data_IF_619867827761
#
_entry.id   IF_619867827761
#
_cell.length_a   1.000
_cell.length_b   1.000
_cell.length_c   1.000
_cell.angle_alpha   90.00
_cell.angle_beta   90.00
_cell.angle_gamma   90.00
#
_symmetry.space_group_name_H-M   'P 1'
#
loop_
_entity.id
_entity.type
_entity.pdbx_description
1 polymer ?
#
# COMPACT_ATOMS: atom_id res chain seq x y z
N UNK A 1 -34.39 3.60 1.95
CA UNK A 1 -33.22 4.51 1.66
C UNK A 1 -33.14 4.78 0.33
N UNK A 2 -33.24 5.72 -0.68
CA UNK A 2 -32.63 5.87 -1.89
C UNK A 2 -31.22 6.16 -1.93
N UNK A 3 -30.37 5.41 -2.02
CA UNK A 3 -28.79 5.97 -2.17
C UNK A 3 -28.55 7.68 -3.38
N UNK A 4 -28.50 8.03 -2.40
CA UNK A 4 -28.70 9.48 -2.76
C UNK A 4 -27.25 9.92 -3.73
N UNK A 5 -26.44 9.47 -3.76
CA UNK A 5 -25.20 8.78 -4.28
C UNK A 5 -24.21 7.81 -4.84
N UNK A 6 -24.27 7.02 -5.80
CA UNK A 6 -23.19 6.13 -5.73
C UNK A 6 -22.82 6.12 -7.02
N UNK A 7 -21.34 5.78 -7.01
CA UNK A 7 -20.53 5.87 -8.46
C UNK A 7 -21.16 5.04 -9.39
N UNK A 8 -20.80 6.10 -10.39
CA UNK A 8 -21.76 5.86 -12.15
C UNK A 8 -20.34 5.30 -12.38
N UNK A 9 -20.12 3.90 -13.18
CA UNK A 9 -18.81 3.12 -14.10
C UNK A 9 -19.34 2.48 -15.41
N UNK A 10 -18.35 3.12 -16.32
CA UNK A 10 -18.68 3.50 -17.50
C UNK A 10 -17.26 3.13 -18.29
N UNK A 11 -17.98 2.15 -19.15
CA UNK A 11 -16.97 1.29 -19.79
C UNK A 11 -16.61 1.96 -21.38
N UNK A 12 -15.37 2.26 -21.78
CA UNK A 12 -15.10 2.71 -22.50
C UNK A 12 -14.77 1.83 -23.97
N UNK A 13 -14.96 2.51 -25.38
CA UNK A 13 -14.61 1.29 -26.13
C UNK A 13 -13.46 0.74 -26.32
N UNK A 14 -11.96 1.91 -25.58
CA UNK A 14 -10.74 1.51 -25.69
C UNK A 14 -10.72 1.01 -24.41
N UNK A 15 -11.06 0.33 -23.61
CA UNK A 15 -10.96 -0.67 -22.47
C UNK A 15 -10.84 -0.24 -21.10
N UNK A 16 -10.84 1.37 -21.10
CA UNK A 16 -10.76 2.16 -20.12
C UNK A 16 -12.04 2.21 -19.43
N UNK A 17 -12.11 1.86 -18.10
CA UNK A 17 -13.33 1.94 -16.94
C UNK A 17 -12.93 3.55 -16.26
N UNK A 18 -14.15 4.20 -16.58
CA UNK A 18 -14.38 5.47 -15.47
C UNK A 18 -15.07 5.64 -14.91
N UNK A 19 -14.52 6.12 -13.35
CA UNK A 19 -15.63 5.64 -12.50
C UNK A 19 -16.23 7.53 -11.94
N UNK A 20 -17.33 7.61 -11.40
CA UNK A 20 -17.69 8.80 -11.44
C UNK A 20 -18.46 8.79 -10.31
N UNK A 21 -17.78 10.39 -9.44
CA UNK A 21 -19.17 10.93 -8.32
C UNK A 21 -19.38 11.98 -8.52
N UNK A 22 -20.69 12.52 -9.09
CA UNK A 22 -20.68 13.91 -9.08
C UNK A 22 -21.21 14.65 -8.07
N UNK A 23 -20.97 13.95 -6.52
CA UNK A 23 -20.97 14.54 -5.61
C UNK A 23 -20.18 16.48 -5.40
N UNK A 24 -21.46 16.96 -5.57
CA UNK A 24 -20.78 18.44 -5.81
C UNK A 24 -19.50 18.88 -4.32
N UNK A 25 -18.48 19.91 -4.69
CA UNK A 25 -17.44 20.21 -3.38
C UNK A 25 -17.04 21.34 -4.09
N UNK A 26 -16.12 22.00 -2.88
CA UNK A 26 -15.53 23.21 -3.63
C UNK A 26 -14.07 22.76 -4.46
N UNK A 27 -13.43 21.43 -4.19
CA UNK A 27 -12.51 20.66 -5.08
C UNK A 27 -13.05 19.51 -5.56
N UNK A 28 -12.41 19.25 -6.61
CA UNK A 28 -12.79 17.96 -7.49
C UNK A 28 -11.69 17.24 -7.04
N UNK A 29 -11.45 15.75 -7.41
CA UNK A 29 -10.63 14.89 -7.41
C UNK A 29 -11.02 14.12 -8.21
N UNK A 30 -9.20 13.84 -8.98
CA UNK A 30 -9.13 13.42 -10.29
C UNK A 30 -7.99 12.32 -10.09
N UNK A 31 -8.48 11.07 -10.18
CA UNK A 31 -6.95 9.85 -10.18
C UNK A 31 -7.16 8.65 -11.74
N UNK A 32 -6.27 8.06 -11.57
CA UNK A 32 -5.66 6.96 -12.36
C UNK A 32 -4.97 5.39 -12.02
N UNK A 33 -6.02 4.68 -11.90
CA UNK A 33 -5.19 3.37 -10.90
C UNK A 33 -4.95 2.48 -11.98
N UNK A 34 -3.57 1.80 -12.05
CA UNK A 34 -3.63 0.82 -12.89
C UNK A 34 -3.07 -0.39 -12.09
N UNK A 35 -3.40 -1.31 -12.70
CA UNK A 35 -3.30 -2.74 -12.33
C UNK A 35 -2.06 -3.09 -12.55
N UNK A 36 -1.07 -2.63 -11.72
CA UNK A 36 0.25 -3.11 -11.75
C UNK A 36 0.83 -3.18 -10.41
N UNK A 37 2.95 -2.65 -10.78
CA UNK A 37 3.11 -3.00 -9.06
C UNK A 37 3.88 -3.75 -8.77
N UNK A 38 4.26 -4.20 -7.93
CA UNK A 38 5.72 -5.32 -7.10
C UNK A 38 5.22 -6.43 -7.58
N UNK A 39 3.52 -6.66 -7.55
CA UNK A 39 3.15 -8.41 -7.40
C UNK A 39 3.52 -8.62 -8.97
N UNK A 40 3.28 -8.16 -9.39
CA UNK A 40 3.72 -8.23 -11.21
C UNK A 40 5.28 -8.25 -11.58
N UNK A 41 5.63 -8.19 -11.03
CA UNK A 41 7.51 -8.19 -11.62
C UNK A 41 7.94 -9.45 -11.21
N UNK A 42 8.96 -9.73 -12.04
CA UNK A 42 10.01 -10.92 -12.27
C UNK A 42 10.64 -10.84 -11.68
N UNK A 43 11.76 -12.09 -11.46
CA UNK A 43 13.14 -11.98 -11.56
C UNK A 43 13.86 -10.63 -12.21
N UNK A 44 13.44 -10.91 -13.67
CA UNK A 44 14.30 -9.69 -14.23
C UNK A 44 13.82 -8.14 -14.06
N UNK A 45 12.53 -8.00 -13.77
CA UNK A 45 11.74 -6.66 -13.15
C UNK A 45 11.37 -6.35 -11.81
N UNK A 46 12.26 -7.09 -10.76
CA UNK A 46 11.91 -6.54 -9.38
C UNK A 46 12.77 -4.86 -9.11
N UNK A 47 11.54 -4.32 -8.78
CA UNK A 47 12.08 -2.90 -7.95
C UNK A 47 11.88 -2.08 -9.44
N UNK A 48 11.25 -2.38 -10.45
CA UNK A 48 10.57 -1.35 -11.89
C UNK A 48 9.65 -0.53 -11.19
N UNK A 49 8.88 -1.16 -10.86
CA UNK A 49 7.14 -0.39 -10.01
C UNK A 49 7.90 1.01 -9.29
N UNK A 50 9.36 0.95 -7.97
CA UNK A 50 9.94 1.63 -7.34
C UNK A 50 10.41 2.59 -8.33
N UNK A 51 10.64 2.56 -9.18
CA UNK A 51 11.61 3.71 -10.41
C UNK A 51 11.01 4.29 -11.09
N UNK A 52 9.62 3.58 -11.64
CA UNK A 52 8.40 3.95 -12.35
C UNK A 52 7.47 5.17 -11.72
N UNK A 53 7.71 5.11 -10.45
CA UNK A 53 6.58 5.89 -9.63
C UNK A 53 7.89 7.28 -8.85
N UNK A 54 9.19 6.61 -8.83
CA UNK A 54 10.11 8.18 -8.99
C UNK A 54 10.30 8.58 -10.17
N UNK A 55 9.70 8.32 -11.03
CA UNK A 55 9.38 8.83 -12.56
C UNK A 55 8.15 9.75 -13.00
N UNK A 56 7.15 9.46 -12.11
CA UNK A 56 6.36 9.85 -12.33
C UNK A 56 5.58 11.40 -12.53
N UNK A 57 5.29 12.10 -13.19
CA UNK A 57 5.12 14.02 -13.35
C UNK A 57 6.53 14.34 -13.58
N UNK A 58 7.20 13.08 -14.40
CA UNK A 58 8.52 13.92 -14.58
C UNK A 58 8.11 14.51 -16.54
N UNK A 59 8.93 14.49 -17.29
CA UNK A 59 9.54 15.21 -18.45
C UNK A 59 8.57 13.91 -19.08
N UNK A 60 7.36 14.74 -20.19
CA UNK A 60 6.62 14.19 -21.21
C UNK A 60 6.95 14.40 -22.24
N UNK A 61 6.24 13.78 -23.65
CA UNK A 61 6.34 14.72 -24.88
C UNK A 61 6.14 16.06 -24.63
N UNK A 62 5.09 16.28 -24.55
CA UNK A 62 4.79 17.65 -24.63
C UNK A 62 5.00 18.81 -23.66
N UNK A 63 5.88 18.11 -22.54
CA UNK A 63 6.64 18.93 -21.28
C UNK A 63 7.91 18.50 -21.13
N UNK A 64 8.68 19.60 -20.49
CA UNK A 64 10.10 18.85 -20.21
C UNK A 64 9.83 19.33 -18.73
N UNK A 65 10.32 18.23 -17.68
CA UNK A 65 9.94 18.37 -16.47
C UNK A 65 9.96 19.53 -15.88
N UNK A 66 10.67 20.49 -16.01
CA UNK A 66 10.60 21.93 -15.71
C UNK A 66 8.66 22.70 -16.09
N UNK A 67 8.55 22.36 -17.03
CA UNK A 67 7.45 22.96 -17.30
C UNK A 67 6.43 22.05 -16.99
N UNK A 68 6.28 20.52 -16.69
CA UNK A 68 5.64 19.71 -15.93
C UNK A 68 5.15 20.12 -14.30
N UNK A 69 6.34 20.24 -13.62
CA UNK A 69 6.39 21.15 -12.58
C UNK A 69 5.66 22.45 -12.42
N UNK A 70 5.77 23.17 -13.34
CA UNK A 70 5.76 24.86 -13.52
C UNK A 70 3.72 24.37 -13.92
N UNK A 71 3.82 23.88 -14.47
CA UNK A 71 1.78 23.67 -14.52
C UNK A 71 1.31 23.12 -13.44
N UNK A 72 1.85 21.62 -12.64
CA UNK A 72 1.19 21.75 -11.39
C UNK A 72 1.57 22.27 -10.50
N UNK A 73 2.29 23.38 -10.09
CA UNK A 73 2.66 24.18 -9.32
C UNK A 73 1.11 25.35 -9.56
N UNK A 74 0.81 25.75 -10.71
CA UNK A 74 0.04 26.38 -10.63
C UNK A 74 -1.59 25.87 -10.95
N UNK A 75 -1.92 24.34 -10.69
CA UNK A 75 -2.77 23.60 -10.51
C UNK A 75 -2.90 23.78 -8.50
N UNK A 76 -2.56 23.96 -7.68
CA UNK A 76 -2.33 24.08 -6.24
C UNK A 76 -0.78 23.02 -6.02
N UNK A 77 -0.58 22.52 -6.78
CA UNK A 77 0.78 21.32 -6.18
C UNK A 77 -0.28 20.47 -5.67
N UNK A 78 -1.19 19.99 -5.35
CA UNK A 78 -2.12 18.37 -4.74
C UNK A 78 -2.09 17.54 -5.90
N UNK A 79 -0.71 17.08 -5.75
CA UNK A 79 -1.02 15.51 -6.76
C UNK A 79 -0.08 14.72 -6.06
N UNK A 80 -0.15 13.38 -6.08
CA UNK A 80 1.11 12.49 -6.21
C UNK A 80 0.57 11.06 -6.93
N UNK A 81 1.60 10.39 -7.05
CA UNK A 81 1.89 8.90 -7.26
C UNK A 81 2.25 8.19 -6.24
N UNK A 82 2.07 6.93 -6.28
CA UNK A 82 2.51 5.75 -5.52
C UNK A 82 2.16 4.31 -5.95
N UNK A 83 3.54 3.58 -6.09
CA UNK A 83 3.51 2.06 -6.24
C UNK A 83 3.22 1.54 -5.21
N UNK A 84 2.46 0.66 -5.27
CA UNK A 84 1.95 -0.73 -4.33
C UNK A 84 2.34 -1.98 -5.37
N UNK A 85 1.80 -2.70 -4.31
CA UNK A 85 1.69 -4.57 -4.69
C UNK A 85 0.99 -4.71 -5.99
N UNK A 86 0.00 -4.06 -6.04
CA UNK A 86 -1.36 -4.37 -6.64
C UNK A 86 -1.56 -3.05 -7.46
N UNK A 87 -1.15 -2.13 -7.59
CA UNK A 87 -1.43 -0.44 -8.15
C UNK A 87 -0.41 -0.16 -8.01
N UNK A 88 -0.19 0.88 -9.64
CA UNK A 88 -0.05 1.98 -9.75
C UNK A 88 -0.94 3.37 -9.84
N UNK A 89 -0.91 4.33 -8.47
CA UNK A 89 -1.47 5.28 -8.34
C UNK A 89 -1.36 6.75 -8.81
N UNK A 90 -2.46 7.62 -9.09
CA UNK A 90 -1.98 8.80 -10.13
C UNK A 90 -3.17 9.61 -9.04
N UNK A 91 -3.21 10.38 -8.44
CA UNK A 91 -3.95 11.31 -7.91
C UNK A 91 -4.24 12.80 -7.84
N UNK A 92 -5.10 13.67 -7.76
CA UNK A 92 -5.17 15.00 -7.69
C UNK A 92 -6.50 15.40 -6.93
N UNK A 93 -5.96 16.46 -6.36
CA UNK A 93 -7.04 17.64 -5.58
C UNK A 93 -7.03 19.03 -6.36
N UNK A 94 -8.04 19.36 -6.96
CA UNK A 94 -7.61 20.60 -7.58
C UNK A 94 -9.08 21.29 -7.69
N UNK A 95 -9.44 22.48 -7.79
CA UNK A 95 -9.87 23.54 -7.99
C UNK A 95 -10.98 22.89 -9.27
N UNK A 96 -12.24 22.83 -8.68
CA UNK A 96 -13.89 22.56 -10.18
C UNK A 96 -13.09 23.16 -11.24
N UNK A 97 -12.32 24.50 -11.51
CA UNK A 97 -12.12 25.26 -13.07
C UNK A 97 -10.83 24.62 -13.69
N UNK A 98 -10.22 23.84 -12.79
CA UNK A 98 -8.56 23.77 -13.51
C UNK A 98 -8.66 22.12 -13.19
N UNK A 99 -9.95 21.23 -13.18
CA UNK A 99 -9.85 20.03 -13.86
C UNK A 99 -9.54 19.27 -14.99
N UNK A 100 -9.90 20.57 -15.97
CA UNK A 100 -9.46 19.94 -17.41
C UNK A 100 -7.75 19.95 -17.72
N UNK A 101 -7.49 21.05 -17.40
CA UNK A 101 -5.74 21.10 -17.03
C UNK A 101 -5.03 19.93 -16.21
N UNK A 102 -6.04 19.66 -15.13
CA UNK A 102 -5.35 18.52 -14.33
C UNK A 102 -5.01 17.23 -14.81
N UNK A 103 -6.26 17.23 -15.78
CA UNK A 103 -6.36 15.94 -16.72
C UNK A 103 -6.03 15.64 -17.80
N UNK A 104 -5.28 16.87 -18.35
CA UNK A 104 -4.32 17.08 -19.38
C UNK A 104 -2.66 16.71 -18.74
N UNK A 105 -2.04 17.16 -17.70
CA UNK A 105 -0.84 16.28 -16.94
C UNK A 105 -1.05 14.96 -16.31
N UNK A 106 -1.98 14.64 -15.95
CA UNK A 106 -2.19 13.15 -15.74
C UNK A 106 -2.33 11.94 -16.85
N UNK A 107 -3.00 12.95 -18.26
CA UNK A 107 -2.75 11.62 -19.46
C UNK A 107 -1.71 11.68 -19.94
N UNK A 108 -0.72 13.17 -20.22
CA UNK A 108 0.43 13.27 -20.66
C UNK A 108 1.53 12.15 -19.69
N UNK A 109 1.58 11.98 -18.56
CA UNK A 109 2.18 11.38 -17.60
C UNK A 109 2.42 9.88 -17.68
N UNK A 110 0.60 9.73 -17.90
CA UNK A 110 0.41 8.32 -18.31
C UNK A 110 0.53 7.61 -19.50
N UNK A 111 0.36 8.29 -20.68
CA UNK A 111 0.40 7.87 -22.07
C UNK A 111 1.77 8.01 -22.15
N UNK A 112 2.52 9.16 -22.09
CA UNK A 112 3.62 10.03 -23.38
C UNK A 112 4.77 10.32 -22.19
N UNK A 113 5.17 9.14 -21.36
CA UNK A 113 6.19 10.02 -20.15
C UNK A 113 7.79 9.40 -21.38
N UNK A 114 8.55 10.24 -21.07
CA UNK A 114 9.90 10.39 -22.07
C UNK A 114 11.10 9.55 -21.33
N UNK A 115 10.69 9.19 -19.97
CA UNK A 115 12.14 8.91 -19.22
C UNK A 115 13.39 9.34 -19.86
N UNK A 116 13.89 10.67 -19.43
CA UNK A 116 15.00 10.80 -20.16
C UNK A 116 16.01 10.38 -18.78
N UNK A 117 17.31 10.31 -19.86
CA UNK A 117 18.46 9.85 -19.10
C UNK A 117 19.37 10.49 -17.59
N UNK A 118 18.60 11.93 -17.79
CA UNK A 118 19.09 12.50 -16.66
C UNK A 118 17.86 12.28 -15.33
N UNK A 119 16.55 12.39 -15.88
CA UNK A 119 15.76 11.77 -14.51
C UNK A 119 16.37 10.63 -14.64
N UNK A 120 16.05 9.53 -15.12
CA UNK A 120 16.74 8.36 -14.56
C UNK A 120 17.66 7.76 -13.59
N UNK A 121 18.84 8.75 -14.07
CA UNK A 121 19.65 8.66 -12.99
C UNK A 121 19.47 9.36 -11.54
N UNK A 122 18.98 10.30 -11.98
CA UNK A 122 18.48 10.85 -10.72
C UNK A 122 16.93 9.56 -9.61
N UNK A 123 16.26 9.36 -10.25
CA UNK A 123 15.32 8.31 -10.00
C UNK A 123 16.35 6.65 -9.11
N UNK A 124 16.89 6.64 -9.80
CA UNK A 124 18.32 5.74 -9.10
C UNK A 124 19.12 6.16 -8.34
N UNK A 125 19.20 7.57 -8.20
CA UNK A 125 19.92 8.20 -6.63
C UNK A 125 19.12 8.29 -5.18
N UNK A 126 17.59 8.46 -5.85
CA UNK A 126 16.51 8.68 -5.06
C UNK A 126 16.00 7.45 -4.24
N UNK A 127 16.35 6.39 -5.37
CA UNK A 127 15.96 5.22 -4.71
C UNK A 127 16.95 4.45 -3.72
N UNK A 128 18.07 4.98 -4.10
CA UNK A 128 19.46 3.94 -3.85
C UNK A 128 19.62 4.88 -1.66
N UNK A 129 18.84 6.14 -1.65
CA UNK A 129 18.53 6.86 -0.86
C UNK A 129 17.85 6.32 0.00
N UNK A 130 16.50 5.89 -0.79
CA UNK A 130 15.28 5.38 0.08
C UNK A 130 15.25 4.23 0.44
N UNK A 131 16.53 3.41 -0.42
CA UNK A 131 16.38 2.04 0.46
C UNK A 131 17.72 1.91 1.45
N UNK A 132 18.81 2.82 1.77
CA UNK A 132 19.08 3.19 2.61
C UNK A 132 18.28 3.36 4.11
N UNK A 133 17.87 4.47 3.94
CA UNK A 133 17.11 5.12 5.28
C UNK A 133 15.93 3.93 5.54
N UNK A 134 15.59 3.19 4.86
CA UNK A 134 14.63 2.15 4.85
C UNK A 134 14.39 1.15 6.34
N UNK A 135 16.38 0.47 6.41
CA UNK A 135 17.09 0.20 7.21
C UNK A 135 16.49 0.64 8.56
N UNK A 136 16.39 1.79 8.99
CA UNK A 136 16.68 2.97 10.19
C UNK A 136 14.87 3.04 10.57
N UNK A 137 13.69 2.20 9.46
CA UNK A 137 12.46 2.30 9.73
C UNK A 137 11.58 1.21 10.36
N UNK A 138 12.29 0.63 11.07
CA UNK A 138 11.57 -0.76 11.19
C UNK A 138 10.32 -1.34 11.21
N UNK A 139 8.91 -0.63 11.08
CA UNK A 139 7.78 -0.55 10.97
C UNK A 139 7.58 -1.07 9.73
N UNK A 140 8.53 -0.35 8.39
CA UNK A 140 8.24 -0.58 6.98
C UNK A 140 9.25 -1.99 6.77
N UNK A 141 10.38 -1.89 7.45
CA UNK A 141 10.93 -3.00 6.78
C UNK A 141 10.53 -4.14 7.28
N UNK A 142 10.29 -4.35 8.38
CA UNK A 142 9.58 -5.36 8.67
C UNK A 142 7.93 -5.79 8.22
N UNK A 143 7.15 -4.97 8.14
CA UNK A 143 5.95 -4.95 6.34
C UNK A 143 6.00 -5.87 5.37
N UNK A 144 7.83 -5.18 4.90
CA UNK A 144 8.48 -5.92 3.52
C UNK A 144 9.02 -7.44 3.87
N UNK A 145 9.62 -7.24 4.92
CA UNK A 145 10.63 -8.57 5.13
C UNK A 145 9.33 -9.74 5.51
N UNK A 146 7.75 -9.35 6.12
CA UNK A 146 6.81 -10.76 6.85
C UNK A 146 6.49 -11.18 5.16
N UNK A 147 5.89 -10.21 4.34
CA UNK A 147 5.59 -10.70 2.73
C UNK A 147 6.37 -11.68 2.04
N UNK A 148 7.74 -10.88 2.09
CA UNK A 148 8.68 -11.93 1.69
C UNK A 148 8.65 -13.27 2.44
N UNK A 149 8.80 -13.10 3.58
CA UNK A 149 8.73 -14.62 4.27
C UNK A 149 7.39 -15.42 4.23
N UNK A 150 6.32 -14.65 3.87
CA UNK A 150 4.85 -15.00 3.85
C UNK A 150 4.49 -15.48 2.64
N UNK A 151 4.85 -14.98 1.46
CA UNK A 151 4.32 -15.58 0.45
C UNK A 151 5.46 -15.58 -0.73
N UNK A 152 5.87 -16.66 -1.41
CA UNK A 152 6.63 -17.28 -2.96
C UNK A 152 6.28 -16.89 -3.97
N UNK A 153 6.76 -15.50 -4.39
CA UNK A 153 6.68 -15.02 -5.55
C UNK A 153 5.14 -14.10 -5.65
N UNK A 154 5.13 -13.16 -6.65
CA UNK A 154 3.44 -12.46 -6.52
C UNK A 154 3.82 -11.56 -5.16
N UNK A 155 3.03 -11.32 -3.84
CA UNK A 155 3.05 -10.30 -3.01
C UNK A 155 4.38 -10.41 -2.32
N UNK A 156 5.16 -11.57 -2.26
CA UNK A 156 6.62 -11.65 -2.17
C UNK A 156 7.46 -10.78 -2.08
N UNK A 157 7.23 -10.78 -3.56
CA UNK A 157 8.09 -9.27 -4.31
C UNK A 157 8.21 -8.31 -3.26
N UNK A 158 9.17 -7.71 -2.67
CA UNK A 158 9.57 -6.07 -2.32
C UNK A 158 8.72 -4.88 -3.23
N UNK A 159 8.08 -3.90 -2.60
CA UNK A 159 8.03 -2.96 -2.80
C UNK A 159 9.11 -2.10 -3.22
N UNK A 160 10.23 -2.30 -2.72
CA UNK A 160 11.60 -1.46 -2.87
C UNK A 160 12.59 -2.53 -3.83
N UNK A 161 13.12 -1.38 -4.70
CA UNK A 161 14.03 -2.00 -5.57
C UNK A 161 15.30 -2.67 -4.33
N UNK A 162 16.18 -4.03 -4.73
CA UNK A 162 17.29 -4.55 -4.00
C UNK A 162 18.10 -2.67 -4.06
N UNK A 163 19.38 -3.22 -2.66
CA UNK A 163 19.97 -2.07 -3.47
C UNK A 163 21.24 -2.45 -4.49
N UNK A 164 21.40 -4.06 -4.54
CA UNK A 164 22.57 -4.53 -5.62
C UNK A 164 22.03 -4.93 -6.89
N UNK A 165 20.36 -4.53 -7.08
CA UNK A 165 20.22 -4.07 -8.39
C UNK A 165 20.21 -2.91 -9.04
N UNK A 166 20.52 -1.75 -8.45
CA UNK A 166 20.50 -0.29 -8.73
C UNK A 166 21.38 0.01 -9.90
N UNK A 167 22.46 -0.91 -9.59
CA UNK A 167 23.61 -0.55 -10.80
C UNK A 167 23.23 -1.62 -12.13
N UNK A 168 22.46 -2.51 -12.19
CA UNK A 168 22.15 -3.43 -13.48
C UNK A 168 20.99 -2.79 -13.96
N UNK A 169 20.25 -2.24 -13.51
CA UNK A 169 19.01 -1.37 -13.98
C UNK A 169 19.27 -0.55 -15.73
N UNK A 170 18.40 -0.60 -16.53
CA UNK A 170 18.53 0.45 -17.46
C UNK A 170 17.38 1.13 -17.57
N UNK A 171 17.29 1.75 -18.56
CA UNK A 171 16.27 3.17 -18.66
C UNK A 171 15.02 2.48 -19.46
N UNK A 172 15.52 1.44 -20.31
CA UNK A 172 15.23 0.11 -21.35
C UNK A 172 13.94 -0.52 -20.85
N UNK A 173 14.60 -0.87 -19.33
CA UNK A 173 13.54 -1.59 -18.41
C UNK A 173 12.05 -0.87 -17.90
N UNK A 174 12.20 0.40 -17.50
CA UNK A 174 11.37 1.38 -17.14
C UNK A 174 10.55 0.82 -18.01
N UNK A 175 10.89 1.60 -20.13
CA UNK A 175 10.35 1.75 -21.11
C UNK A 175 9.03 0.94 -21.23
N UNK A 176 9.99 -0.31 -21.01
CA UNK A 176 9.17 -2.08 -21.42
C UNK A 176 8.30 -2.16 -20.08
N UNK A 177 8.72 -1.94 -18.95
CA UNK A 177 7.40 -2.11 -17.97
C UNK A 177 6.24 -0.98 -18.36
N UNK A 178 6.78 0.23 -18.46
CA UNK A 178 5.34 1.02 -18.84
C UNK A 178 4.66 0.95 -20.22
N UNK A 179 5.31 0.24 -20.79
CA UNK A 179 4.77 -0.47 -22.03
C UNK A 179 3.47 -1.85 -21.86
N UNK A 180 4.37 -2.67 -21.30
CA UNK A 180 3.29 -3.36 -20.43
C UNK A 180 2.10 -3.45 -19.59
N UNK A 181 2.46 -2.76 -18.50
CA UNK A 181 1.46 -2.22 -17.67
C UNK A 181 0.37 -1.20 -18.17
N UNK A 182 1.37 -0.15 -18.64
CA UNK A 182 0.04 1.47 -18.72
C UNK A 182 -0.57 1.04 -20.09
N UNK A 183 -1.35 0.09 -20.15
CA UNK A 183 -2.27 0.02 -21.11
C UNK A 183 -3.94 0.45 -21.19
N UNK A 184 -4.71 0.76 -21.98
CA UNK A 184 -5.96 1.30 -21.61
C UNK A 184 -7.20 0.33 -21.12
N UNK A 185 -7.05 -0.96 -21.24
CA UNK A 185 -7.12 -2.25 -20.45
C UNK A 185 -7.11 -2.04 -19.43
N UNK A 186 -6.13 -1.59 -18.67
CA UNK A 186 -5.49 -1.92 -17.72
C UNK A 186 -5.54 -0.77 -16.62
N UNK A 187 -6.23 0.21 -17.26
CA UNK A 187 -6.42 1.67 -16.57
C UNK A 187 -8.20 1.70 -16.00
N UNK A 188 -8.15 2.55 -14.64
CA UNK A 188 -9.62 3.26 -14.39
C UNK A 188 -9.26 4.65 -13.67
N UNK A 189 -10.03 5.19 -14.32
CA UNK A 189 -10.12 6.56 -13.83
C UNK A 189 -11.33 6.83 -13.57
N UNK A 190 -10.85 7.59 -12.35
CA UNK A 190 -11.59 8.00 -11.17
C UNK A 190 -12.24 9.39 -11.35
N UNK A 191 -13.10 9.97 -11.44
CA UNK A 191 -13.04 11.18 -10.81
C UNK A 191 -14.49 11.70 -9.36
N UNK A 192 -14.55 12.66 -8.95
CA UNK A 192 -15.35 13.03 -7.98
C UNK A 192 -15.41 14.45 -7.46
N UNK A 193 -16.68 14.70 -7.81
CA UNK A 193 -17.09 16.45 -7.82
C UNK A 193 -17.35 16.74 -9.24
N UNK A 194 -16.88 15.84 -10.43
CA UNK A 194 -16.98 16.22 -11.78
C UNK A 194 -18.37 15.63 -12.26
N UNK A 195 -18.84 16.10 -13.42
CA UNK A 195 -19.91 15.98 -13.93
C UNK A 195 -19.53 14.25 -14.97
N UNK A 196 -20.88 13.31 -14.84
CA UNK A 196 -20.28 11.90 -15.68
C UNK A 196 -20.14 12.32 -17.09
N UNK A 197 -20.35 13.19 -17.63
CA UNK A 197 -20.77 12.95 -19.48
C UNK A 197 -19.35 14.05 -19.37
N UNK A 198 -18.75 14.99 -18.36
CA UNK A 198 -17.57 15.83 -18.57
C UNK A 198 -16.60 15.03 -18.55
N UNK A 199 -16.30 13.64 -17.25
CA UNK A 199 -15.19 13.22 -17.06
C UNK A 199 -15.35 11.98 -18.64
N UNK A 200 -16.67 11.55 -19.06
CA UNK A 200 -16.47 10.83 -20.08
C UNK A 200 -15.19 11.30 -21.27
N UNK A 201 -16.04 12.44 -21.47
CA UNK A 201 -15.48 13.27 -22.88
C UNK A 201 -14.31 13.47 -22.31
N UNK A 202 -13.55 13.83 -21.69
CA UNK A 202 -12.19 14.43 -21.14
C UNK A 202 -11.31 12.72 -20.86
N UNK A 203 -11.85 11.31 -20.77
CA UNK A 203 -11.22 10.53 -20.76
C UNK A 203 -10.58 10.03 -21.92
N UNK A 204 -12.21 10.31 -22.93
CA UNK A 204 -12.20 10.03 -24.74
C UNK A 204 -11.18 10.41 -25.62
N UNK A 205 -11.15 12.26 -25.43
CA UNK A 205 -10.45 12.88 -25.62
C UNK A 205 -8.85 12.61 -25.66
N UNK A 206 -8.64 12.50 -24.33
CA UNK A 206 -6.99 12.08 -24.16
C UNK A 206 -6.06 10.97 -24.06
N UNK A 207 -7.05 9.70 -23.92
CA UNK A 207 -6.48 8.56 -23.47
C UNK A 207 -6.89 7.65 -25.09
N UNK A 208 -5.77 8.23 -25.96
CA UNK A 208 -5.90 7.89 -27.36
C UNK A 208 -5.08 6.14 -27.48
N UNK A 209 -5.91 5.31 -27.32
CA UNK A 209 -5.72 4.02 -27.99
C UNK A 209 -6.26 2.63 -28.22
N UNK A 210 -5.79 1.89 -28.55
CA UNK A 210 -6.64 0.12 -28.30
C UNK A 210 -6.52 -0.55 -27.27
N UNK A 211 -7.48 -1.53 -27.37
CA UNK A 211 -7.67 -2.51 -25.75
C UNK A 211 -6.43 -2.94 -26.47
N UNK A 212 -5.09 -3.30 -25.78
CA UNK A 212 -4.02 -4.15 -25.95
C UNK A 212 -3.60 -4.83 -24.56
N UNK A 213 -3.31 -6.18 -24.67
CA UNK A 213 -3.17 -6.44 -23.45
C UNK A 213 -4.01 -7.48 -22.84
N UNK A 214 -4.43 -8.69 -21.94
CA UNK A 214 -4.62 -8.88 -20.82
C UNK A 214 -3.33 -8.69 -19.50
N UNK A 215 -4.48 -8.13 -18.19
CA UNK A 215 -3.96 -7.85 -17.40
C UNK A 215 -2.70 -9.23 -17.00
N UNK A 216 -1.73 -9.56 -16.64
CA UNK A 216 -1.18 -10.59 -16.56
C UNK A 216 -1.34 -11.17 -15.09
N UNK A 217 -2.24 -12.49 -14.46
CA UNK A 217 -2.49 -12.63 -13.61
C UNK A 217 -1.19 -13.78 -12.96
N UNK A 218 -0.64 -13.15 -11.51
CA UNK A 218 0.62 -13.40 -11.07
C UNK A 218 -0.26 -14.13 -9.77
N UNK A 219 0.10 -15.36 -9.97
CA UNK A 219 -0.79 -16.54 -8.52
C UNK A 219 0.97 -16.33 -7.35
N UNK A 220 0.77 -15.58 -6.59
CA UNK A 220 1.74 -16.39 -5.70
C UNK A 220 1.01 -16.94 -4.34
N UNK A 221 1.64 -17.55 -3.92
CA UNK A 221 0.90 -18.51 -2.69
C UNK A 221 1.63 -18.48 -1.76
N UNK A 222 0.63 -18.22 -0.33
CA UNK A 222 1.02 -18.29 0.72
C UNK A 222 2.24 -19.21 1.15
N UNK A 223 3.14 -19.63 1.99
CA UNK A 223 3.96 -20.71 2.35
C UNK A 223 4.11 -20.51 4.07
N UNK A 224 3.82 -18.95 4.58
CA UNK A 224 4.20 -19.20 5.41
C UNK A 224 5.72 -19.33 6.06
N UNK A 225 6.51 -18.44 7.15
CA UNK A 225 7.94 -18.81 7.11
C UNK A 225 8.32 -17.94 8.30
N UNK A 226 9.52 -17.59 8.64
CA UNK A 226 10.04 -16.81 9.87
C UNK A 226 11.26 -15.85 9.45
N UNK A 227 11.41 -14.96 9.79
CA UNK A 227 12.62 -14.09 9.31
C UNK A 227 12.90 -13.50 10.71
N UNK A 228 14.36 -13.41 10.33
CA UNK A 228 14.60 -12.52 11.78
C UNK A 228 15.49 -11.60 10.81
N UNK A 229 15.20 -9.83 11.15
CA UNK A 229 16.66 -9.01 10.81
C UNK A 229 17.66 -8.91 12.02
N UNK A 230 18.91 -8.39 10.87
CA UNK A 230 19.67 -7.95 12.99
C UNK A 230 19.37 -6.71 13.10
N UNK A 231 19.35 -7.22 14.53
CA UNK A 231 19.27 -5.58 15.49
C UNK A 231 19.72 -4.18 14.87
N UNK A 232 18.92 -3.05 14.22
CA UNK A 232 19.48 -1.95 13.51
C UNK A 232 19.51 -0.98 15.11
N UNK A 233 20.59 -0.51 15.82
CA UNK A 233 21.28 0.91 16.49
C UNK A 233 20.35 1.98 15.81
N UNK A 234 19.33 2.79 17.42
CA UNK A 234 18.36 3.70 16.56
C UNK A 234 19.92 5.16 16.08
N UNK A 235 19.58 6.01 14.86
CA UNK A 235 19.86 6.56 14.13
C UNK A 235 20.70 7.66 14.78
N UNK A 236 20.17 8.07 15.96
CA UNK A 236 20.20 9.50 17.03
C UNK A 236 20.62 8.66 18.75
N UNK A 237 20.81 9.15 19.15
CA UNK A 237 21.14 8.64 20.24
C UNK A 237 20.11 9.16 21.69
N UNK A 238 19.07 9.68 21.51
CA UNK A 238 17.94 10.44 22.05
C UNK A 238 16.98 9.31 21.72
N UNK A 239 17.22 8.39 20.53
CA UNK A 239 15.70 7.50 20.21
C UNK A 239 15.98 6.33 21.44
N UNK A 240 15.12 5.91 21.63
CA UNK A 240 14.65 4.63 22.10
C UNK A 240 14.94 3.59 21.61
N UNK A 241 16.02 2.47 22.23
CA UNK A 241 16.49 1.25 21.48
C UNK A 241 15.48 -0.18 21.92
N UNK A 242 14.63 -0.25 20.79
CA UNK A 242 13.23 -1.30 20.72
C UNK A 242 13.59 -2.65 19.72
N UNK A 243 13.11 -3.47 20.73
CA UNK A 243 12.75 -4.40 19.88
C UNK A 243 11.48 -4.79 18.90
N UNK A 244 11.35 -4.71 17.62
CA UNK A 244 10.21 -5.18 17.06
C UNK A 244 9.97 -6.79 16.36
N UNK A 245 8.52 -7.19 16.88
CA UNK A 245 8.03 -8.53 16.01
C UNK A 245 6.87 -7.93 15.30
N UNK A 246 6.71 -8.44 14.41
CA UNK A 246 5.20 -9.24 13.65
C UNK A 246 4.87 -10.13 13.23
N UNK A 247 3.77 -10.66 13.15
CA UNK A 247 3.17 -11.67 13.56
C UNK A 247 2.00 -11.86 12.18
N UNK A 248 1.75 -12.22 11.27
CA UNK A 248 0.13 -12.43 10.29
C UNK A 248 0.41 -14.10 9.93
N UNK A 249 -1.33 -13.52 9.38
CA UNK A 249 -1.69 -15.18 8.95
C UNK A 249 -2.56 -14.57 7.65
N UNK A 250 -2.32 -16.07 6.68
CA UNK A 250 -2.50 -15.85 5.73
C UNK A 250 -4.54 -15.50 6.03
N UNK A 251 -5.23 -14.94 5.19
CA UNK A 251 -6.63 -14.58 5.31
C UNK A 251 -7.52 -14.31 3.30
N UNK A 252 -8.45 -13.71 3.75
CA UNK A 252 -9.72 -13.58 2.41
C UNK A 252 -9.11 -12.78 1.52
N UNK A 253 -9.28 -12.23 0.14
CA UNK A 253 -8.99 -11.41 -0.35
C UNK A 253 -10.43 -10.04 -0.55
N UNK A 254 -10.23 -9.23 -0.69
CA UNK A 254 -10.48 -7.95 -1.06
C UNK A 254 -12.29 -7.99 -1.38
N UNK A 255 -12.47 -9.01 -2.10
CA UNK A 255 -13.64 -8.92 -2.75
C UNK A 255 -14.04 -10.48 -1.52
N UNK A 256 -13.85 -11.14 -0.96
CA UNK A 256 -14.65 -11.96 0.08
C UNK A 256 -15.79 -11.61 0.83
N UNK A 257 -16.81 -12.19 1.20
CA UNK A 257 -17.53 -12.10 2.15
C UNK A 257 -17.73 -11.98 3.61
N UNK A 258 -16.12 -12.32 4.16
CA UNK A 258 -15.49 -12.76 5.02
C UNK A 258 -14.68 -11.32 5.35
N UNK A 259 -14.57 -10.02 4.43
CA UNK A 259 -13.90 -9.10 4.78
C UNK A 259 -14.30 -8.14 5.71
N UNK A 260 -16.03 -8.26 6.00
CA UNK A 260 -16.20 -7.28 6.97
C UNK A 260 -16.27 -7.77 8.69
N UNK A 261 -16.10 -9.24 8.71
CA UNK A 261 -16.10 -9.76 9.69
C UNK A 261 -14.69 -9.49 9.96
N UNK A 262 -13.47 -9.59 9.28
CA UNK A 262 -12.14 -9.73 9.43
C UNK A 262 -12.07 -8.28 9.67
N UNK A 263 -12.85 -7.11 8.99
CA UNK A 263 -12.64 -5.66 9.69
C UNK A 263 -13.02 -5.42 10.76
N UNK A 264 -13.80 -6.08 11.21
CA UNK A 264 -14.63 -6.40 12.27
C UNK A 264 -13.71 -6.35 13.80
N UNK A 265 -12.78 -7.72 13.47
CA UNK A 265 -12.11 -8.42 14.12
C UNK A 265 -10.81 -7.36 14.56
N UNK A 266 -10.28 -6.92 13.45
CA UNK A 266 -9.02 -6.04 13.71
C UNK A 266 -9.43 -4.84 14.46
N UNK A 267 -11.05 -4.14 14.07
CA UNK A 267 -11.25 -3.30 15.37
C UNK A 267 -11.70 -3.76 16.59
N UNK A 268 -12.07 -4.63 16.61
CA UNK A 268 -12.51 -5.52 18.24
C UNK A 268 -10.69 -5.41 18.85
N UNK A 269 -9.86 -6.12 18.13
CA UNK A 269 -8.70 -6.30 18.65
C UNK A 269 -7.95 -5.10 18.81
N UNK A 270 -7.75 -4.02 17.85
CA UNK A 270 -7.41 -2.40 18.07
C UNK A 270 -5.80 -2.70 18.21
N UNK A 271 -5.37 -1.96 19.59
CA UNK A 271 -4.46 -1.57 19.89
C UNK A 271 -4.09 -0.02 19.71
N UNK A 272 -2.82 0.38 19.44
CA UNK A 272 -1.92 1.55 19.61
C UNK A 272 -0.68 1.44 19.43
N UNK A 273 -0.37 3.28 20.03
CA UNK A 273 0.90 3.27 20.83
C UNK A 273 0.49 3.57 22.45
N UNK A 274 1.50 3.13 23.58
CA UNK A 274 1.67 3.67 24.58
C UNK A 274 1.60 5.24 25.01
N UNK A 275 1.76 5.79 24.23
CA UNK A 275 1.57 7.62 24.11
C UNK A 275 0.55 7.67 23.02
N UNK A 276 -0.38 7.75 23.39
CA UNK A 276 -1.44 8.74 22.05
C UNK A 276 -1.91 9.74 22.43
N UNK A 277 -1.75 10.83 22.04
CA UNK A 277 -2.30 12.24 21.98
C UNK A 277 -3.26 12.31 21.63
N UNK A 278 -4.90 12.29 22.41
CA UNK A 278 -5.79 12.63 22.03
C UNK A 278 -6.81 11.92 23.46
N UNK A 279 -7.97 12.36 22.94
CA UNK A 279 -9.58 12.21 23.84
C UNK A 279 -9.97 10.81 23.45
N UNK A 280 -10.96 10.32 24.02
CA UNK A 280 -12.08 9.28 23.81
C UNK A 280 -12.22 8.84 21.92
N UNK A 281 -12.54 7.95 22.12
CA UNK A 281 -12.55 7.32 21.04
C UNK A 281 -11.27 6.81 19.94
N UNK A 282 -10.09 6.83 20.40
CA UNK A 282 -9.22 6.44 19.80
C UNK A 282 -9.06 4.89 19.63
N UNK A 283 -9.55 3.88 20.41
CA UNK A 283 -9.79 2.79 20.71
C UNK A 283 -8.73 2.17 21.37
N UNK A 284 -8.79 3.42 22.68
CA UNK A 284 -8.34 2.65 24.01
C UNK A 284 -8.92 1.66 24.71
N UNK A 285 -10.33 1.45 24.50
CA UNK A 285 -10.84 0.44 24.99
C UNK A 285 -11.19 -1.16 24.39
N UNK A 286 -9.99 -1.15 23.27
CA UNK A 286 -9.84 -2.16 22.56
C UNK A 286 -8.72 -3.39 23.20
N UNK A 287 -9.31 -4.41 23.02
CA UNK A 287 -9.04 -5.88 23.56
C UNK A 287 -7.22 -5.66 24.03
N UNK A 288 -6.02 -5.30 22.82
CA UNK A 288 -4.87 -5.06 22.92
C UNK A 288 -4.52 -3.78 24.01
N UNK A 289 -5.40 -3.05 23.42
CA UNK A 289 -4.81 -1.54 24.31
C UNK A 289 -5.13 -1.90 26.06
N UNK A 290 -6.14 -2.38 26.83
CA UNK A 290 -6.69 -2.97 27.90
C UNK A 290 -5.59 -4.16 28.24
N UNK A 291 -5.39 -4.89 27.68
CA UNK A 291 -4.75 -5.95 28.27
C UNK A 291 -3.33 -6.18 28.07
N UNK A 292 -2.60 -5.11 26.81
CA UNK A 292 -1.10 -5.33 27.09
C UNK A 292 -0.48 -3.93 27.33
N UNK A 293 -0.90 -2.86 26.39
CA UNK A 293 -0.83 -1.77 27.13
C UNK A 293 -0.79 -0.96 28.42
N UNK A 294 -2.37 -1.01 28.43
CA UNK A 294 -2.16 -0.89 30.05
C UNK A 294 -1.36 -1.47 30.96
N UNK A 295 -1.16 -2.90 31.03
CA UNK A 295 -0.43 -3.64 32.10
C UNK A 295 1.25 -4.21 31.66
N UNK A 296 1.21 -3.55 30.56
CA UNK A 296 2.98 -4.09 30.07
C UNK A 296 3.61 -2.65 29.98
N UNK A 297 4.38 -1.64 30.81
CA UNK A 297 4.88 -0.48 30.97
C UNK A 297 5.82 -0.66 29.59
N UNK A 298 6.86 -1.50 29.53
CA UNK A 298 7.85 -1.91 28.41
C UNK A 298 7.52 -1.88 27.08
N UNK A 299 6.22 -2.16 27.15
CA UNK A 299 5.70 -2.26 25.76
C UNK A 299 5.18 -0.89 25.14
N UNK A 300 6.42 -0.22 24.15
CA UNK A 300 5.94 0.77 23.36
C UNK A 300 4.81 1.20 22.72
N UNK A 301 4.19 0.34 21.69
CA UNK A 301 3.49 0.13 20.68
C UNK A 301 2.99 -1.59 20.34
N UNK A 302 1.83 -1.75 20.73
CA UNK A 302 1.40 -3.10 20.09
C UNK A 302 0.45 -2.79 19.57
N UNK A 303 -0.48 -3.13 17.84
CA UNK A 303 -1.38 -3.06 17.40
C UNK A 303 -1.76 -4.68 16.82
N UNK A 304 -2.69 -4.89 16.75
CA UNK A 304 -3.40 -5.34 15.72
C UNK A 304 -3.84 -4.97 14.24
N UNK A 305 -3.11 -5.14 12.95
CA UNK A 305 -3.31 -4.52 11.67
C UNK A 305 -3.66 -5.54 10.87
N UNK A 306 -3.98 -4.85 9.45
CA UNK A 306 -4.35 -5.63 8.49
C UNK A 306 -2.73 -5.65 7.52
N UNK A 307 -2.12 -6.32 7.64
CA UNK A 307 -0.60 -6.04 7.13
C UNK A 307 -1.11 -5.96 5.25
N UNK A 308 -1.63 -6.65 4.90
CA UNK A 308 -2.54 -6.53 3.13
C UNK A 308 -3.26 -6.93 3.08
N UNK A 309 -4.24 -6.65 2.15
CA UNK A 309 -5.21 -7.32 1.64
C UNK A 309 -5.28 -6.79 0.01
N UNK A 310 -5.62 -8.04 -0.78
CA UNK A 310 -5.49 -8.07 -2.60
C UNK A 310 -6.41 -8.68 -3.35
N UNK A 311 -6.08 -8.61 -4.46
CA UNK A 311 -7.09 -9.51 -5.49
C UNK A 311 -6.38 -10.98 -5.14
N UNK A 312 -7.83 -11.72 -4.36
CA UNK A 312 -7.27 -13.15 -4.88
C UNK A 312 -6.79 -14.29 -3.16
N UNK A 313 -6.34 -12.78 -1.93
CA UNK A 313 -6.08 -13.31 -0.54
C UNK A 313 -5.36 -12.43 -0.29
N UNK A 314 -4.78 -12.30 1.31
CA UNK A 314 -4.74 -11.16 2.21
C UNK A 314 -3.73 -11.49 3.28
N UNK A 315 -2.76 -10.63 3.76
CA UNK A 315 -2.55 -11.06 5.66
C UNK A 315 -2.89 -9.87 6.46
N UNK A 316 -3.04 -11.07 7.55
CA UNK A 316 -3.98 -9.85 8.62
C UNK A 316 -3.13 -10.63 9.73
N UNK A 317 -2.73 -9.38 10.29
CA UNK A 317 -1.50 -9.41 11.17
C UNK A 317 -1.02 -8.41 12.53
N UNK A 318 -0.71 -8.64 13.63
CA UNK A 318 -0.55 -7.52 14.44
C UNK A 318 1.61 -7.63 14.72
N UNK A 319 1.31 -6.32 14.66
CA UNK A 319 3.17 -5.72 15.11
C UNK A 319 3.12 -5.28 16.53
N UNK A 320 4.38 -5.12 16.87
CA UNK A 320 4.41 -4.87 18.24
C UNK A 320 6.14 -4.04 18.71
N UNK A 321 6.31 -3.67 19.49
CA UNK A 321 7.44 -2.92 19.75
C UNK A 321 7.36 -2.61 20.96
N UNK A 322 8.60 -2.83 21.74
CA UNK A 322 9.17 -2.88 23.16
C UNK A 322 10.33 -2.53 23.61
N UNK A 323 10.89 -2.55 24.76
CA UNK A 323 12.32 -1.39 25.37
C UNK A 323 13.10 -2.51 25.73
N UNK A 324 12.80 -3.57 26.09
CA UNK A 324 13.45 -4.90 26.81
C UNK A 324 13.44 -6.33 26.26
N UNK A 325 14.36 -7.15 26.78
CA UNK A 325 14.93 -8.11 26.43
C UNK A 325 14.10 -9.38 26.56
N UNK A 326 13.27 -9.63 27.79
CA UNK A 326 11.70 -10.55 27.74
C UNK A 326 10.95 -9.72 26.12
N UNK A 327 10.98 -9.22 25.57
CA UNK A 327 10.49 -8.76 24.73
C UNK A 327 10.00 -9.97 23.66
N UNK A 328 10.94 -10.91 23.30
CA UNK A 328 10.80 -11.59 22.16
C UNK A 328 9.84 -12.98 23.16
N UNK A 329 10.10 -13.47 23.87
CA UNK A 329 9.16 -14.43 25.03
C UNK A 329 7.94 -14.15 25.22
N UNK A 330 7.88 -12.90 25.84
CA UNK A 330 6.81 -12.55 26.18
C UNK A 330 5.76 -12.15 24.98
N UNK A 331 6.40 -11.35 23.73
CA UNK A 331 5.22 -11.30 22.71
C UNK A 331 4.86 -11.95 21.80
N UNK A 332 5.37 -13.31 21.45
CA UNK A 332 4.68 -14.65 20.88
C UNK A 332 3.85 -15.07 22.31
N UNK A 333 3.55 -15.02 23.19
CA UNK A 333 3.01 -15.87 23.88
C UNK A 333 1.76 -15.14 24.44
N UNK A 334 1.91 -14.06 24.44
CA UNK A 334 0.62 -13.14 24.38
C UNK A 334 -0.12 -12.81 23.31
N UNK A 335 0.54 -12.48 22.11
CA UNK A 335 0.07 -12.89 20.83
C UNK A 335 -1.07 -14.11 20.70
N UNK A 336 -0.13 -15.57 20.83
CA UNK A 336 -0.84 -16.72 21.26
C UNK A 336 -2.41 -16.69 22.36
N UNK A 337 -2.22 -15.98 22.99
CA UNK A 337 -2.89 -16.13 24.06
C UNK A 337 -4.50 -15.01 23.51
N UNK A 338 -4.13 -13.64 23.31
CA UNK A 338 -5.31 -12.76 22.40
C UNK A 338 -5.65 -13.43 21.02
N UNK A 339 -5.13 -13.95 20.40
CA UNK A 339 -5.78 -14.83 19.57
C UNK A 339 -6.50 -16.04 19.93
N UNK A 340 -5.64 -16.69 20.79
CA UNK A 340 -6.71 -17.95 21.49
C UNK A 340 -7.81 -17.73 21.87
N UNK A 341 -7.62 -16.75 22.67
CA UNK A 341 -8.64 -16.08 23.15
C UNK A 341 -10.45 -15.63 22.42
N UNK A 342 -9.63 -14.99 21.23
CA UNK A 342 -11.20 -14.65 20.48
C UNK A 342 -11.50 -16.16 19.22
N UNK A 343 -10.59 -17.12 19.67
CA UNK A 343 -11.06 -18.19 18.50
C UNK A 343 -12.22 -19.08 20.25
N UNK A 344 -12.03 -18.86 21.18
CA UNK A 344 -12.44 -19.31 22.29
C UNK A 344 -13.95 -18.99 22.50
N UNK A 345 -14.36 -17.99 21.69
CA UNK A 345 -15.75 -17.74 21.69
C UNK A 345 -16.42 -18.36 20.72
N UNK A 346 -16.36 -19.18 20.02
CA UNK A 346 -16.94 -20.26 19.47
C UNK A 346 -16.58 -21.69 20.01
N UNK A 347 -16.15 -21.75 21.20
CA UNK A 347 -15.55 -22.97 22.16
C UNK A 347 -16.21 -22.66 23.45
N UNK A 348 -17.16 -22.01 24.04
CA UNK A 348 -18.17 -22.80 25.41
C UNK A 348 -17.86 -24.17 25.12
N UNK A 349 -16.71 -24.77 26.08
CA UNK A 349 -16.42 -25.98 26.18
C UNK A 349 -14.85 -26.47 26.19
N UNK A 350 -14.28 -26.56 27.45
CA UNK A 350 -12.49 -26.98 27.78
C UNK A 350 -11.64 -26.54 27.45
N UNK A 351 -11.18 -25.57 28.38
CA UNK A 351 -10.30 -26.08 29.34
C UNK A 351 -10.03 -26.40 30.65
N UNK A 352 -10.30 -27.71 30.46
CA UNK A 352 -10.04 -28.66 31.56
C UNK A 352 -8.74 -28.45 31.98
N UNK A 353 -8.83 -27.21 33.34
CA UNK A 353 -7.75 -27.45 34.21
C UNK A 353 -7.59 -28.76 34.95
N UNK A 354 -7.26 -29.81 34.81
CA UNK A 354 -6.74 -31.16 35.58
C UNK A 354 -5.62 -31.68 34.83
N UNK A 355 -5.05 -31.79 35.97
CA UNK A 355 -3.99 -32.82 36.01
C UNK A 355 -2.55 -32.63 37.13
N UNK A 356 -3.27 -32.37 38.38
CA UNK A 356 -2.72 -33.33 39.44
C UNK A 356 -1.11 -33.33 39.61
N UNK A 357 -0.68 -33.02 40.36
CA UNK A 357 0.48 -33.95 41.54
C UNK A 357 0.04 -35.51 41.45
N UNK A 358 1.10 -35.98 41.37
CA UNK A 358 1.47 -37.20 42.18
C UNK A 358 3.34 -37.34 41.29
N UNK A 359 4.10 -37.05 41.75
CA UNK A 359 5.39 -37.66 42.22
C UNK A 359 6.94 -36.71 43.14
#
# INVERSE_FOLDING_TARGET
MKRLYSPVVTHLSNGIRVVTDSTPGHFSALGAYIDGGSRYETSSTLGLSHIHDRLAFKSTRNYSGVEMMEQLQKLGGNYMSCAQRESMIYQASVFNKDVESMMDMLAETIQNPRFTEREFLEALQTADYEVQELEYKPQILLSEKLHEAAYKGGLGNSLFIKRERIPDLRRSDVVEYHREFFQPSNIVVAMVGVPEEKAIRMVEEKFNGSPSGKARERVGSYIGGEVCVPHQVPLYANQPELYHMQVAFQTTGLLDDDLYALATLQKLLGGGSSFSAGGPGKGMFSRLYTNVLNRCHYVESYYWARASQVSGGGDWGGGGAASQEPAQEFSVDEYGEQIGAVRGFGSAGAVSREGDEYR
#
